data_IF_992292729135
#
_entry.id   IF_992292729135
#
_cell.length_a   1.000
_cell.length_b   1.000
_cell.length_c   1.000
_cell.angle_alpha   90.00
_cell.angle_beta   90.00
_cell.angle_gamma   90.00
#
_symmetry.space_group_name_H-M   'P 1'
#
loop_
_entity.id
_entity.type
_entity.pdbx_description
1 polymer ?
#
# COMPACT_ATOMS: atom_id res chain seq x y z
N UNK A 1 -25.19 -1.01 76.14
CA UNK A 1 -24.96 -1.98 74.89
C UNK A 1 -25.80 -1.54 73.71
N UNK A 2 -25.75 -0.90 72.42
CA UNK A 2 -26.56 -1.55 71.11
C UNK A 2 -25.72 -0.04 69.96
N UNK A 3 -24.99 -0.73 69.12
CA UNK A 3 -23.78 -0.27 68.46
C UNK A 3 -24.53 0.31 66.90
N UNK A 4 -24.24 1.73 66.88
CA UNK A 4 -24.77 2.06 65.31
C UNK A 4 -23.92 1.78 64.04
N UNK A 5 -24.17 1.06 63.42
CA UNK A 5 -23.63 0.71 62.21
C UNK A 5 -23.85 1.75 60.71
N UNK A 6 -22.55 2.09 60.24
CA UNK A 6 -22.67 3.33 59.25
C UNK A 6 -22.37 2.49 58.18
N UNK A 7 -23.35 2.63 57.11
CA UNK A 7 -22.69 1.87 55.91
C UNK A 7 -22.83 2.66 54.71
N UNK A 8 -21.19 2.13 54.27
CA UNK A 8 -20.76 2.81 54.06
C UNK A 8 -21.17 2.23 51.83
N UNK A 9 -21.69 3.06 50.92
CA UNK A 9 -21.63 2.79 49.88
C UNK A 9 -20.68 2.65 49.21
N UNK A 10 -20.25 2.09 48.45
CA UNK A 10 -19.64 1.90 47.29
C UNK A 10 -19.74 1.95 45.82
N UNK A 11 -19.82 3.24 45.30
CA UNK A 11 -19.88 3.42 43.83
C UNK A 11 -18.41 2.95 43.15
N UNK A 12 -19.13 2.02 41.99
CA UNK A 12 -18.38 0.85 41.55
C UNK A 12 -18.34 2.05 39.81
N UNK A 13 -17.43 2.59 39.43
CA UNK A 13 -16.81 3.00 38.40
C UNK A 13 -16.80 2.13 37.02
N UNK A 14 -17.92 1.77 36.39
CA UNK A 14 -17.70 0.77 35.21
C UNK A 14 -16.67 1.79 33.72
N UNK A 15 -15.68 1.78 33.83
CA UNK A 15 -15.11 2.21 32.52
C UNK A 15 -15.51 1.28 31.45
N UNK A 16 -15.74 2.41 30.53
CA UNK A 16 -15.99 1.45 29.60
C UNK A 16 -14.85 2.00 28.54
N UNK A 17 -14.03 0.61 27.89
CA UNK A 17 -13.01 0.61 26.26
C UNK A 17 -14.05 0.97 25.53
N UNK A 18 -13.80 1.33 24.62
CA UNK A 18 -14.28 1.73 23.44
C UNK A 18 -12.66 0.69 22.40
N UNK A 19 -13.47 -0.20 22.10
CA UNK A 19 -13.09 -0.57 21.12
C UNK A 19 -12.96 0.13 19.43
N UNK A 20 -11.99 0.73 19.07
CA UNK A 20 -12.10 1.38 17.45
C UNK A 20 -12.28 0.08 17.04
N UNK A 21 -13.56 -0.18 15.71
CA UNK A 21 -13.42 -0.99 14.95
C UNK A 21 -12.20 -0.29 13.76
N UNK A 22 -11.04 -0.51 13.64
CA UNK A 22 -10.63 -0.49 12.39
C UNK A 22 -10.70 -1.48 11.52
N UNK A 23 -11.12 -0.21 10.33
CA UNK A 23 -12.18 -1.13 9.18
C UNK A 23 -10.88 -1.51 8.16
N UNK A 24 -10.74 -2.94 8.20
CA UNK A 24 -9.54 -3.19 7.46
C UNK A 24 -9.26 -2.89 6.10
N UNK A 25 -8.11 -2.39 5.50
CA UNK A 25 -8.00 -1.66 4.08
C UNK A 25 -7.90 -2.76 3.08
N UNK A 26 -8.88 -2.52 2.16
CA UNK A 26 -9.10 -2.93 0.78
C UNK A 26 -8.02 -3.91 0.46
N UNK A 27 -8.55 -5.22 -0.34
CA UNK A 27 -8.02 -6.40 -0.78
C UNK A 27 -8.14 -6.32 -2.24
N UNK A 28 -7.04 -5.74 -3.06
CA UNK A 28 -7.14 -5.69 -4.18
C UNK A 28 -8.27 -3.88 -4.50
N UNK A 29 -7.85 -3.85 -5.79
CA UNK A 29 -9.37 -3.04 -6.84
C UNK A 29 -9.07 -1.66 -6.74
N UNK A 30 -9.73 -0.55 -7.19
CA UNK A 30 -9.34 1.10 -7.79
C UNK A 30 -9.54 1.33 -6.81
N UNK A 31 -8.83 2.72 -6.73
CA UNK A 31 -8.49 4.02 -5.69
C UNK A 31 -8.50 4.95 -6.89
N UNK A 32 -8.81 5.94 -6.07
CA UNK A 32 -9.40 7.33 -6.45
C UNK A 32 -8.81 8.52 -5.47
N UNK A 33 -7.96 9.40 -5.64
CA UNK A 33 -7.47 10.53 -4.39
C UNK A 33 -6.67 11.33 -5.46
N UNK A 34 -7.27 12.73 -4.44
CA UNK A 34 -6.60 13.80 -4.89
C UNK A 34 -6.35 14.13 -3.34
N UNK A 35 -5.24 15.36 -3.87
CA UNK A 35 -4.23 15.67 -2.75
C UNK A 35 -4.91 16.52 -1.47
N UNK A 36 -4.40 16.01 -0.30
CA UNK A 36 -4.89 15.67 0.75
C UNK A 36 -6.07 15.06 1.15
N UNK A 37 -5.87 13.73 0.66
CA UNK A 37 -6.79 12.69 1.04
C UNK A 37 -6.07 11.90 2.42
N UNK A 38 -7.06 11.08 3.11
CA UNK A 38 -7.49 10.62 4.15
C UNK A 38 -7.44 9.77 3.94
N UNK A 39 -7.27 8.89 4.86
CA UNK A 39 -6.17 8.82 5.70
C UNK A 39 -4.57 8.82 4.87
N UNK A 40 -3.33 8.88 5.57
CA UNK A 40 -2.32 9.03 4.65
C UNK A 40 -1.31 8.99 5.92
N UNK A 41 -0.58 7.27 5.63
CA UNK A 41 -0.51 6.73 4.41
C UNK A 41 -2.13 6.02 4.32
N UNK A 42 -2.66 5.69 3.05
CA UNK A 42 -3.46 5.44 2.46
C UNK A 42 -3.10 3.77 1.91
N UNK A 43 -3.70 2.79 2.27
CA UNK A 43 -3.07 1.51 2.50
C UNK A 43 -3.87 0.50 1.58
N UNK A 44 -3.48 -0.11 0.85
CA UNK A 44 -4.30 -1.66 -0.24
C UNK A 44 -3.40 -2.34 0.13
N UNK A 45 -4.10 -4.09 0.04
CA UNK A 45 -3.43 -5.24 0.12
C UNK A 45 -3.42 -5.78 -1.11
N UNK A 46 -2.79 -6.79 -1.42
CA UNK A 46 -2.43 -7.88 -2.13
C UNK A 46 -1.74 -8.69 -2.02
N UNK A 47 -1.64 -9.78 -2.89
CA UNK A 47 -0.71 -10.49 -3.24
C UNK A 47 0.17 -10.65 -4.03
N UNK A 48 1.61 -10.82 -4.18
CA UNK A 48 2.49 -10.06 -5.47
C UNK A 48 2.44 -11.36 -6.13
N UNK A 49 3.70 -11.23 -7.11
CA UNK A 49 3.82 -12.48 -8.18
C UNK A 49 3.08 -12.64 -9.25
N UNK A 50 3.49 -14.33 -10.12
CA UNK A 50 3.05 -14.06 -11.18
C UNK A 50 3.90 -15.07 -11.77
N UNK A 51 3.37 -15.05 -13.05
CA UNK A 51 3.88 -16.47 -14.08
C UNK A 51 5.21 -15.56 -14.96
N UNK A 52 4.60 -14.61 -15.27
CA UNK A 52 5.31 -13.77 -16.63
C UNK A 52 5.98 -12.72 -16.43
N UNK A 53 7.37 -12.27 -16.54
CA UNK A 53 8.37 -11.24 -16.51
C UNK A 53 7.95 -10.53 -16.47
N UNK A 54 8.30 -9.69 -15.76
CA UNK A 54 7.90 -8.07 -15.36
C UNK A 54 8.02 -7.24 -16.86
N UNK A 55 9.33 -7.56 -17.04
CA UNK A 55 9.84 -6.56 -18.36
C UNK A 55 9.23 -6.89 -19.58
N UNK A 56 8.70 -7.87 -19.82
CA UNK A 56 7.97 -8.35 -20.87
C UNK A 56 6.65 -8.08 -20.87
N UNK A 57 5.63 -7.91 -19.94
CA UNK A 57 4.62 -7.17 -19.73
C UNK A 57 4.64 -5.90 -19.79
N UNK A 58 5.50 -5.09 -19.46
CA UNK A 58 5.60 -3.68 -19.81
C UNK A 58 6.37 -3.34 -21.01
N UNK A 59 7.12 -4.47 -21.35
CA UNK A 59 7.79 -3.89 -22.42
C UNK A 59 9.46 -3.41 -22.28
N UNK A 60 9.88 -3.38 -21.38
CA UNK A 60 10.81 -2.40 -20.99
C UNK A 60 11.93 -3.59 -19.91
N UNK A 61 13.00 -3.18 -20.11
CA UNK A 61 13.97 -3.70 -19.58
C UNK A 61 14.26 -3.49 -18.18
N UNK A 62 14.37 -1.67 -18.85
CA UNK A 62 14.54 -0.90 -17.83
C UNK A 62 14.16 0.39 -17.64
N UNK A 63 13.99 1.32 -16.35
CA UNK A 63 13.17 2.37 -16.48
C UNK A 63 14.47 3.32 -15.45
N UNK A 64 14.20 5.27 -15.39
CA UNK A 64 14.65 6.03 -14.66
C UNK A 64 15.07 5.76 -13.45
N UNK A 65 13.63 4.85 -12.96
CA UNK A 65 13.45 4.59 -11.49
C UNK A 65 14.58 3.15 -11.09
N UNK A 66 14.89 2.32 -12.26
CA UNK A 66 15.11 0.80 -11.83
C UNK A 66 14.71 -0.17 -13.22
N UNK A 67 15.47 -1.36 -13.04
CA UNK A 67 14.91 -2.78 -13.70
C UNK A 67 13.90 -3.10 -13.61
N UNK A 68 12.87 -3.32 -14.39
CA UNK A 68 11.96 -3.53 -14.69
C UNK A 68 11.94 -5.62 -14.50
N UNK A 69 12.43 -5.63 -13.10
CA UNK A 69 12.56 -7.33 -12.49
C UNK A 69 11.57 -8.06 -11.70
N UNK A 70 11.60 -8.99 -11.74
CA UNK A 70 10.75 -10.15 -11.39
C UNK A 70 9.61 -10.42 -12.04
N UNK A 71 8.46 -11.28 -11.79
CA UNK A 71 7.55 -11.82 -12.04
C UNK A 71 6.10 -11.36 -11.58
N UNK A 72 5.50 -11.22 -12.46
CA UNK A 72 4.00 -10.17 -12.32
C UNK A 72 2.88 -11.56 -13.04
N UNK A 73 1.48 -11.09 -12.89
CA UNK A 73 0.51 -11.68 -13.50
C UNK A 73 0.24 -10.69 -14.81
N UNK A 74 -0.67 -11.17 -15.17
CA UNK A 74 -1.05 -10.68 -16.83
C UNK A 74 -1.84 -8.93 -17.10
N UNK A 75 -2.48 -9.19 -16.03
CA UNK A 75 -3.23 -8.11 -15.40
C UNK A 75 -2.66 -7.27 -13.85
N UNK A 76 -2.67 -6.18 -14.02
CA UNK A 76 -1.95 -5.17 -12.74
C UNK A 76 -3.63 -5.98 -11.46
N UNK A 77 -2.44 -5.25 -10.21
CA UNK A 77 -3.34 -5.72 -8.95
C UNK A 77 -3.69 -4.41 -8.52
N UNK A 78 -3.20 -3.05 -9.03
CA UNK A 78 -4.03 -2.16 -8.63
C UNK A 78 -4.32 -0.93 -9.92
N UNK A 79 -5.49 -0.56 -10.00
CA UNK A 79 -5.42 0.79 -10.63
C UNK A 79 -5.73 1.98 -9.57
N UNK A 80 -4.82 2.83 -9.93
CA UNK A 80 -4.25 4.45 -9.07
C UNK A 80 -5.24 5.30 -9.74
N UNK A 81 -6.32 6.61 -9.62
CA UNK A 81 -6.92 7.36 -10.10
C UNK A 81 -6.13 8.62 -9.35
N UNK A 82 -5.59 9.55 -10.06
CA UNK A 82 -5.18 10.91 -9.55
C UNK A 82 -5.62 11.80 -10.24
N UNK A 83 -6.73 12.61 -9.38
CA UNK A 83 -7.91 13.51 -9.67
C UNK A 83 -7.01 14.67 -10.23
N UNK A 84 -6.00 15.32 -9.56
CA UNK A 84 -4.90 15.92 -9.49
C UNK A 84 -3.79 15.92 -9.33
N UNK A 85 -2.99 16.73 -10.03
CA UNK A 85 -1.35 16.46 -9.88
C UNK A 85 -0.99 16.24 -8.39
N UNK A 86 -0.18 15.55 -7.97
CA UNK A 86 0.92 15.81 -7.16
C UNK A 86 2.58 16.06 -6.80
N UNK A 87 2.39 16.98 -6.02
CA UNK A 87 3.99 17.50 -6.22
C UNK A 87 4.64 16.54 -5.94
N UNK A 88 4.13 15.84 -4.74
CA UNK A 88 4.83 14.56 -4.34
C UNK A 88 4.43 14.09 -3.74
N UNK A 89 4.32 12.32 -4.17
CA UNK A 89 3.55 11.33 -3.96
C UNK A 89 4.91 10.27 -3.62
N UNK A 90 4.68 9.28 -2.85
CA UNK A 90 5.49 8.17 -2.37
C UNK A 90 4.46 6.71 -2.57
N UNK A 91 4.75 5.85 -3.44
CA UNK A 91 3.89 4.53 -3.65
C UNK A 91 4.97 3.41 -2.94
N UNK A 92 5.15 3.08 -1.94
CA UNK A 92 6.20 1.89 -1.44
C UNK A 92 4.88 0.52 -1.07
N UNK A 93 5.60 -0.50 -1.30
CA UNK A 93 5.18 -1.52 -0.57
C UNK A 93 6.32 -2.35 0.15
N UNK A 94 5.49 -3.16 1.35
CA UNK A 94 5.54 -3.69 2.36
C UNK A 94 5.39 -5.17 2.35
N UNK A 95 6.01 -6.20 2.19
CA UNK A 95 6.44 -7.17 2.23
C UNK A 95 7.14 -8.06 3.30
N UNK A 96 6.99 -9.34 3.75
CA UNK A 96 7.84 -10.00 4.31
C UNK A 96 9.29 -10.73 3.69
N UNK A 97 8.77 -10.64 2.54
CA UNK A 97 9.85 -11.44 0.81
C UNK A 97 10.31 -10.21 0.21
N UNK A 98 11.00 -10.40 -0.66
CA UNK A 98 11.40 -9.90 -2.11
C UNK A 98 10.53 -9.65 -2.84
N UNK A 99 10.02 -8.51 -3.19
CA UNK A 99 8.83 -7.84 -3.99
C UNK A 99 9.43 -6.55 -5.23
N UNK A 100 9.02 -6.79 -6.42
CA UNK A 100 9.51 -5.80 -7.46
C UNK A 100 7.82 -4.89 -7.66
N UNK A 101 8.44 -3.64 -8.29
CA UNK A 101 6.86 -2.88 -8.43
C UNK A 101 7.22 -1.84 -9.80
N UNK A 102 6.15 -2.04 -10.26
CA UNK A 102 6.03 -1.69 -11.71
C UNK A 102 4.49 -0.55 -11.60
N UNK A 103 4.56 -0.01 -12.10
CA UNK A 103 3.74 1.43 -12.77
C UNK A 103 3.98 2.17 -13.39
N UNK A 104 2.78 1.73 -14.22
CA UNK A 104 2.59 2.45 -16.12
C UNK A 104 1.45 3.57 -15.85
N UNK A 105 1.38 4.51 -16.37
CA UNK A 105 0.57 5.61 -16.38
C UNK A 105 1.07 7.13 -17.31
N UNK A 106 0.04 8.00 -16.76
CA UNK A 106 0.78 9.29 -17.70
C UNK A 106 2.30 9.81 -16.66
N UNK A 107 2.86 10.09 -18.31
CA UNK A 107 4.04 10.24 -17.74
C UNK A 107 5.17 9.03 -17.98
N UNK A 108 4.79 7.85 -18.41
CA UNK A 108 5.63 6.79 -18.79
C UNK A 108 5.11 5.59 -18.19
N UNK A 109 6.35 4.43 -17.64
CA UNK A 109 6.14 3.39 -16.82
C UNK A 109 7.80 3.67 -15.94
N UNK A 110 7.39 3.74 -14.35
CA UNK A 110 8.74 3.02 -13.85
C UNK A 110 8.49 1.89 -13.10
N UNK A 111 9.93 1.49 -13.12
CA UNK A 111 10.16 -0.33 -12.07
C UNK A 111 11.08 -0.06 -11.33
N UNK A 112 11.14 -0.65 -9.79
CA UNK A 112 12.09 -0.78 -8.99
C UNK A 112 12.04 -1.77 -8.05
N UNK A 113 12.80 -1.95 -7.26
CA UNK A 113 13.30 -3.56 -6.76
C UNK A 113 13.44 -3.47 -4.95
N UNK A 114 15.04 -2.34 -5.27
CA UNK A 114 15.17 -2.42 -3.92
C UNK A 114 14.76 -0.82 -3.70
N UNK A 115 14.03 -0.22 -2.68
CA UNK A 115 13.78 0.82 -2.64
C UNK A 115 13.74 1.10 -0.91
N UNK A 116 13.54 0.19 0.12
CA UNK A 116 13.80 -0.01 1.16
C UNK A 116 14.06 -1.49 1.65
N UNK A 117 15.45 -1.50 1.95
CA UNK A 117 15.95 -3.59 1.49
C UNK A 117 15.37 -3.51 0.64
N UNK A 118 14.43 -4.85 0.65
CA UNK A 118 13.95 -5.95 -0.52
C UNK A 118 12.50 -5.41 -0.71
N UNK A 119 12.06 -4.33 -0.10
CA UNK A 119 10.51 -3.79 -0.49
C UNK A 119 10.81 -2.38 -1.90
N UNK A 120 9.93 -2.69 -2.41
CA UNK A 120 10.08 -1.91 -3.58
C UNK A 120 9.28 -0.16 -3.49
N UNK A 121 9.57 0.51 -4.06
CA UNK A 121 8.92 1.93 -4.16
C UNK A 121 9.49 2.61 -4.89
N UNK A 122 8.22 3.87 -5.45
CA UNK A 122 8.25 4.91 -6.62
C UNK A 122 7.93 6.52 -5.61
N UNK A 123 8.96 6.96 -5.61
CA UNK A 123 8.48 8.41 -5.30
C UNK A 123 8.93 9.76 -6.53
N UNK A 124 8.36 10.81 -6.54
CA UNK A 124 8.22 12.07 -7.22
C UNK A 124 7.16 12.76 -7.15
N UNK A 125 6.72 13.30 -8.38
CA UNK A 125 5.96 14.20 -8.82
C UNK A 125 4.68 13.36 -9.72
N UNK A 126 3.32 13.54 -9.60
CA UNK A 126 2.27 12.78 -10.51
C UNK A 126 1.48 13.32 -10.96
N UNK A 127 0.94 13.40 -12.23
CA UNK A 127 0.18 13.99 -13.22
C UNK A 127 -0.98 13.31 -13.11
N UNK A 128 -2.02 13.78 -13.10
CA UNK A 128 -3.52 13.58 -12.91
C UNK A 128 -3.66 12.37 -13.61
N UNK A 129 -4.37 11.44 -14.05
CA UNK A 129 -5.04 10.19 -14.60
C UNK A 129 -4.81 8.88 -13.85
N UNK A 130 -4.84 7.90 -15.16
CA UNK A 130 -4.96 6.10 -14.28
C UNK A 130 -3.40 5.44 -14.61
N UNK A 131 -3.08 4.90 -13.55
CA UNK A 131 -1.69 4.19 -13.30
C UNK A 131 -2.46 2.51 -12.89
N UNK A 132 -1.75 1.78 -13.65
CA UNK A 132 -1.91 0.43 -13.81
C UNK A 132 -0.39 -0.14 -12.48
N UNK A 133 -0.47 -0.68 -11.64
CA UNK A 133 0.38 -0.90 -10.71
C UNK A 133 0.83 -2.93 -10.73
N UNK A 134 1.55 -3.24 -10.93
CA UNK A 134 1.90 -4.78 -10.08
C UNK A 134 2.93 -4.97 -9.75
N UNK A 135 2.47 -5.61 -8.46
CA UNK A 135 3.69 -5.89 -7.25
C UNK A 135 3.79 -7.27 -7.68
N UNK A 136 5.14 -7.44 -7.85
CA UNK A 136 5.56 -8.74 -8.26
C UNK A 136 6.17 -9.43 -7.40
N UNK A 137 6.74 -10.34 -7.32
CA UNK A 137 7.73 -11.30 -6.55
C UNK A 137 8.92 -11.61 -7.19
N UNK A 138 10.48 -11.41 -6.96
CA UNK A 138 11.80 -11.15 -7.17
C UNK A 138 11.64 -12.82 -8.22
N UNK A 139 11.02 -13.52 -7.53
CA UNK A 139 11.76 -15.15 -7.84
C UNK A 139 9.96 -15.68 -8.71
N UNK A 140 10.34 -16.58 -10.16
CA UNK A 140 8.95 -16.81 -10.39
C UNK A 140 7.84 -17.78 -9.67
N UNK A 141 6.47 -17.45 -9.68
CA UNK A 141 5.08 -18.61 -9.25
C UNK A 141 6.10 -18.58 -7.85
N UNK A 142 6.17 -17.94 -6.90
CA UNK A 142 6.32 -17.54 -5.88
C UNK A 142 5.71 -16.30 -5.17
N UNK A 143 4.86 -16.38 -4.21
CA UNK A 143 3.44 -15.63 -3.83
C UNK A 143 3.40 -15.10 -2.39
N UNK A 144 3.85 -13.52 -2.31
CA UNK A 144 3.63 -12.92 -0.89
C UNK A 144 2.70 -12.09 -0.64
N UNK A 145 1.92 -12.05 0.35
CA UNK A 145 1.16 -11.17 0.99
C UNK A 145 2.06 -9.77 0.85
N UNK A 146 1.45 -8.24 0.72
CA UNK A 146 2.08 -7.25 0.69
C UNK A 146 0.88 -6.23 1.00
N UNK A 147 1.32 -4.84 1.52
CA UNK A 147 0.95 -3.39 1.73
C UNK A 147 0.99 -2.85 0.72
N UNK A 148 0.48 -1.96 -0.38
CA UNK A 148 0.75 -1.06 -0.61
C UNK A 148 0.32 0.07 -0.11
N UNK A 149 1.49 0.96 0.39
CA UNK A 149 1.17 2.51 1.18
C UNK A 149 1.10 3.56 0.01
N UNK A 150 0.40 4.26 -0.26
CA UNK A 150 0.67 5.87 -0.92
C UNK A 150 0.58 6.77 0.01
N UNK A 151 1.08 7.70 0.00
CA UNK A 151 1.17 8.93 1.17
C UNK A 151 1.91 10.18 -0.06
N UNK A 152 1.39 11.39 0.51
CA UNK A 152 1.84 12.72 -0.11
C UNK A 152 2.87 13.32 1.10
N UNK A 153 3.44 12.35 2.45
CA UNK A 153 4.61 12.72 3.50
C UNK A 153 5.42 12.54 2.71
N UNK A 154 6.60 13.70 2.91
CA UNK A 154 7.96 13.57 2.52
C UNK A 154 8.99 12.74 3.83
#
# INVERSE_FOLDING_TARGET
MSLTIASIAIASIIKTVAVADETPPPIFGDVSINPKFLPDPFEVRGMSGGSLPGNQVVRKSETSTGACTGFVDQKPDHRLELGKKFDYLKLQVDSPEDTTLIITGPGGTWCNDDFDGKNPGIVGEWLPGTYQIWVGSYKKEEYFPYTLKVTEAK
#
